data_IF_807820093321
#
_entry.id   IF_807820093321
#
_cell.length_a   1.000
_cell.length_b   1.000
_cell.length_c   1.000
_cell.angle_alpha   90.00
_cell.angle_beta   90.00
_cell.angle_gamma   90.00
#
_symmetry.space_group_name_H-M   'P 1'
#
loop_
_entity.id
_entity.type
_entity.pdbx_description
1 polymer ?
#
# COMPACT_ATOMS: atom_id res chain seq x y z
N UNK A 1 -18.47 -9.02 -24.23
CA UNK A 1 -18.05 -8.47 -23.21
C UNK A 1 -17.48 -7.29 -22.71
N UNK A 2 -18.17 -6.03 -22.71
CA UNK A 2 -18.11 -4.73 -23.20
C UNK A 2 -16.49 -4.22 -21.48
N UNK A 3 -15.96 -3.90 -22.09
CA UNK A 3 -14.25 -3.70 -21.69
C UNK A 3 -14.64 -2.41 -21.39
N UNK A 4 -15.21 -1.79 -20.10
CA UNK A 4 -15.20 -0.86 -20.11
C UNK A 4 -14.03 0.29 -19.81
N UNK A 5 -14.28 1.54 -20.74
CA UNK A 5 -13.03 2.01 -20.26
C UNK A 5 -12.52 3.23 -19.76
N UNK A 6 -13.39 3.08 -18.36
CA UNK A 6 -13.05 3.88 -17.47
C UNK A 6 -12.64 3.01 -16.07
N UNK A 7 -12.05 1.97 -15.84
CA UNK A 7 -11.58 1.41 -14.40
C UNK A 7 -10.66 1.91 -13.79
N UNK A 8 -11.16 2.39 -12.97
CA UNK A 8 -9.64 2.90 -12.51
C UNK A 8 -9.25 1.81 -11.08
N UNK A 9 -8.76 1.45 -11.00
CA UNK A 9 -7.75 0.20 -10.66
C UNK A 9 -6.49 0.47 -9.34
N UNK A 10 -7.42 0.51 -8.05
CA UNK A 10 -6.50 0.42 -7.13
C UNK A 10 -5.85 -0.71 -6.59
N UNK A 11 -4.38 -0.57 -6.18
CA UNK A 11 -3.54 -1.57 -5.42
C UNK A 11 -3.55 -1.29 -3.80
N UNK A 12 -3.69 -2.28 -2.93
CA UNK A 12 -3.90 -2.31 -1.24
C UNK A 12 -2.93 -3.33 -1.17
N UNK A 13 -2.18 -2.77 -0.01
CA UNK A 13 -1.17 -3.87 0.55
C UNK A 13 -1.10 -3.20 2.36
N UNK A 14 -0.56 -4.23 3.01
CA UNK A 14 -0.25 -4.18 4.45
C UNK A 14 1.42 -4.25 4.90
N UNK A 15 1.75 -3.91 5.83
CA UNK A 15 2.92 -4.05 5.98
C UNK A 15 2.95 -3.93 8.10
N UNK A 16 3.38 -4.58 8.84
CA UNK A 16 3.09 -4.95 9.93
C UNK A 16 2.25 -5.39 10.89
N UNK A 17 1.96 -6.79 10.13
CA UNK A 17 1.23 -7.64 11.10
C UNK A 17 1.54 -8.64 11.77
N UNK A 18 3.14 -9.12 11.64
CA UNK A 18 4.33 -10.03 12.49
C UNK A 18 4.96 -9.01 13.71
N UNK A 19 5.36 -7.98 13.74
CA UNK A 19 6.09 -7.48 14.77
C UNK A 19 5.45 -7.45 15.98
N UNK A 20 5.92 -7.94 16.68
CA UNK A 20 5.54 -7.73 18.57
C UNK A 20 5.33 -6.40 18.82
N UNK A 21 6.20 -5.01 17.89
CA UNK A 21 5.86 -3.79 18.52
C UNK A 21 5.53 -2.77 16.92
N UNK A 22 5.02 -1.81 17.21
CA UNK A 22 4.65 -0.71 16.55
C UNK A 22 2.80 -0.65 15.77
N UNK A 23 2.41 -0.62 14.97
CA UNK A 23 0.91 -0.38 14.29
C UNK A 23 1.39 -1.41 13.00
N UNK A 24 0.29 -1.70 12.65
CA UNK A 24 -0.14 -2.16 11.17
C UNK A 24 -0.55 -0.94 9.94
N UNK A 25 0.32 -0.84 9.15
CA UNK A 25 0.32 0.50 8.05
C UNK A 25 -0.37 -0.45 6.97
N UNK A 26 -1.70 -0.02 6.54
CA UNK A 26 -1.53 -0.30 5.07
C UNK A 26 -1.38 1.02 3.80
N UNK A 27 -1.54 0.72 2.69
CA UNK A 27 -1.16 1.76 1.30
C UNK A 27 -2.05 1.42 0.56
N UNK A 28 -2.45 2.63 -0.26
CA UNK A 28 -3.21 2.20 -0.95
C UNK A 28 -2.62 3.13 -2.16
N UNK A 29 -2.93 2.65 -3.94
CA UNK A 29 -2.16 3.21 -4.70
C UNK A 29 -2.84 2.96 -6.24
N UNK A 30 -3.12 3.94 -6.76
CA UNK A 30 -3.87 4.15 -8.06
C UNK A 30 -2.61 4.71 -9.35
N UNK A 31 -2.27 3.89 -9.75
CA UNK A 31 -1.44 3.97 -10.77
C UNK A 31 -2.43 4.48 -11.95
N UNK A 32 -1.78 5.56 -13.45
CA UNK A 32 -1.90 5.55 -14.41
C UNK A 32 -1.87 4.50 -15.27
N UNK A 33 -2.49 4.06 -16.18
CA UNK A 33 -2.22 2.95 -17.28
C UNK A 33 -0.69 2.74 -17.82
N UNK A 34 -0.20 3.62 -18.39
CA UNK A 34 1.26 3.74 -18.90
C UNK A 34 2.17 3.69 -17.67
N UNK A 35 1.54 3.50 -16.38
CA UNK A 35 2.88 3.40 -15.69
C UNK A 35 4.06 2.19 -15.79
N UNK A 36 5.12 2.45 -16.08
CA UNK A 36 6.02 1.03 -16.25
C UNK A 36 6.08 0.32 -15.06
N UNK A 37 6.21 -0.39 -14.71
CA UNK A 37 5.87 -1.82 -13.56
C UNK A 37 7.29 -2.16 -13.60
N UNK A 38 8.17 -1.88 -14.75
CA UNK A 38 9.60 -3.11 -14.50
C UNK A 38 10.46 -2.52 -13.31
N UNK A 39 9.83 -1.17 -13.00
CA UNK A 39 10.82 -0.94 -11.53
C UNK A 39 9.89 -1.38 -10.41
N UNK A 40 8.90 -2.17 -10.40
CA UNK A 40 8.15 -2.60 -9.27
C UNK A 40 8.58 -3.96 -9.09
N UNK A 41 8.39 -4.65 -9.87
CA UNK A 41 8.55 -6.20 -10.04
C UNK A 41 9.36 -6.95 -9.29
N UNK A 42 10.80 -6.18 -8.81
CA UNK A 42 11.63 -6.92 -8.29
C UNK A 42 11.71 -6.45 -6.71
N UNK A 43 10.39 -6.40 -6.08
CA UNK A 43 10.55 -5.09 -4.76
C UNK A 43 11.37 -6.22 -3.59
N UNK A 44 11.26 -7.51 -3.71
CA UNK A 44 12.09 -8.35 -2.39
C UNK A 44 13.55 -7.86 -2.78
N UNK A 45 14.26 -7.61 -4.01
CA UNK A 45 15.84 -7.59 -4.00
C UNK A 45 15.85 -5.86 -4.01
N UNK A 46 15.35 -4.99 -3.64
CA UNK A 46 15.71 -3.96 -3.58
C UNK A 46 15.73 -3.35 -2.01
N UNK A 47 17.35 -2.28 -2.47
CA UNK A 47 17.92 -2.33 -1.04
C UNK A 47 16.91 -0.91 -0.38
N UNK A 48 17.04 -0.62 0.43
CA UNK A 48 16.19 0.72 1.73
C UNK A 48 16.35 1.64 0.10
N UNK A 49 17.66 2.29 -0.14
CA UNK A 49 17.67 3.36 -0.73
C UNK A 49 17.03 3.83 -1.71
N UNK A 50 16.86 2.29 -2.55
CA UNK A 50 15.77 1.99 -3.99
C UNK A 50 14.02 2.17 -3.44
N UNK A 51 14.01 1.75 -2.23
CA UNK A 51 12.33 1.94 -2.06
C UNK A 51 12.63 2.97 -1.88
N UNK A 52 12.90 3.67 -0.93
CA UNK A 52 12.53 5.19 -0.78
C UNK A 52 12.62 6.02 -1.94
N UNK A 53 13.51 5.78 -2.62
CA UNK A 53 13.41 6.45 -4.69
C UNK A 53 12.14 6.06 -5.36
N UNK A 54 11.98 5.08 -5.24
CA UNK A 54 10.96 4.37 -5.83
C UNK A 54 9.46 4.91 -5.00
N UNK A 55 9.59 5.47 -3.76
CA UNK A 55 7.98 5.72 -3.31
C UNK A 55 7.98 7.21 -2.99
N UNK A 56 9.10 7.84 -3.42
CA UNK A 56 9.14 9.49 -4.36
C UNK A 56 8.20 9.47 -5.82
N UNK A 57 8.95 8.39 -6.55
CA UNK A 57 8.59 8.49 -8.15
C UNK A 57 7.42 7.97 -8.16
N UNK A 58 6.70 6.94 -7.26
CA UNK A 58 5.09 6.62 -7.03
C UNK A 58 4.45 7.55 -6.67
N UNK A 59 4.84 8.12 -5.66
CA UNK A 59 3.99 9.52 -5.13
C UNK A 59 3.47 10.60 -6.15
N UNK A 60 4.84 10.80 -6.75
CA UNK A 60 4.82 11.99 -7.73
C UNK A 60 4.24 11.55 -8.81
N UNK A 61 3.92 10.39 -9.46
CA UNK A 61 3.67 10.07 -10.67
C UNK A 61 1.91 9.27 -10.55
N UNK A 62 1.74 8.66 -9.66
CA UNK A 62 0.34 8.18 -9.67
C UNK A 62 -0.97 8.97 -9.49
N UNK A 63 -2.27 8.71 -9.74
CA UNK A 63 -3.09 9.29 -10.00
C UNK A 63 -3.60 9.84 -8.40
N UNK A 64 -3.70 8.75 -7.89
CA UNK A 64 -3.61 8.69 -6.07
C UNK A 64 -3.01 8.06 -4.81
N UNK A 65 -3.07 8.25 -3.73
CA UNK A 65 -2.49 7.87 -2.78
C UNK A 65 -2.77 8.22 -1.71
N UNK A 66 -2.33 6.75 -0.70
CA UNK A 66 -2.88 7.44 0.52
C UNK A 66 -2.50 5.87 1.44
N UNK A 67 -2.23 6.39 2.92
CA UNK A 67 -0.82 5.21 3.98
C UNK A 67 -1.81 5.63 5.28
N UNK A 68 -2.43 4.27 5.64
CA UNK A 68 -3.09 4.83 7.00
C UNK A 68 -2.36 3.77 8.05
N UNK A 69 -1.97 3.86 9.17
CA UNK A 69 -1.79 3.28 10.41
C UNK A 69 -2.49 3.41 11.58
N UNK A 70 -2.66 1.93 12.17
CA UNK A 70 -3.49 1.27 13.05
C UNK A 70 -2.65 1.28 14.50
N UNK A 71 -2.59 1.87 15.44
CA UNK A 71 -2.19 1.71 16.33
C UNK A 71 -1.84 0.61 17.24
N UNK A 72 -0.64 0.27 17.98
CA UNK A 72 -0.87 -1.08 18.92
C UNK A 72 -2.60 -1.21 19.87
N UNK A 73 -2.98 -0.04 20.14
CA UNK A 73 -4.16 0.10 21.23
C UNK A 73 -4.82 -0.71 20.62
N UNK A 74 -5.43 -0.22 19.49
CA UNK A 74 -6.45 -0.04 18.47
C UNK A 74 -6.34 -1.70 18.08
N UNK A 75 -5.07 -2.32 17.37
CA UNK A 75 -4.57 -3.79 17.14
C UNK A 75 -5.14 -4.67 18.20
N UNK A 76 -4.69 -4.59 20.32
CA UNK A 76 -5.09 -4.83 21.24
C UNK A 76 -6.36 -4.85 21.36
N UNK A 77 -7.53 -3.73 20.94
CA UNK A 77 -8.64 -4.53 21.22
C UNK A 77 -9.72 -4.88 19.78
N UNK A 78 -9.05 -5.24 19.07
CA UNK A 78 -9.57 -5.62 17.89
C UNK A 78 -9.14 -6.69 17.08
N UNK A 79 -7.92 -7.07 17.54
CA UNK A 79 -7.03 -8.51 16.97
C UNK A 79 -6.41 -8.08 15.47
N UNK A 80 -5.43 -8.44 15.47
CA UNK A 80 -4.70 -8.43 14.25
C UNK A 80 -5.13 -7.92 12.92
N UNK A 81 -6.04 -9.23 12.75
CA UNK A 81 -7.02 -9.56 11.35
C UNK A 81 -7.64 -8.24 11.47
N UNK A 82 -8.52 -7.80 12.37
CA UNK A 82 -8.85 -7.05 11.90
C UNK A 82 -8.61 -5.27 11.93
N UNK A 83 -7.79 -5.23 12.33
CA UNK A 83 -6.78 -3.62 12.70
C UNK A 83 -6.37 -3.81 10.82
N UNK A 84 -5.80 -5.12 10.13
CA UNK A 84 -5.52 -5.11 9.00
C UNK A 84 -6.43 -4.57 8.07
N UNK A 85 -7.62 -4.95 8.32
CA UNK A 85 -9.05 -4.96 7.07
C UNK A 85 -9.18 -3.19 7.16
N UNK A 86 -9.10 -2.81 8.60
CA UNK A 86 -9.41 -1.36 9.20
C UNK A 86 -8.54 -0.54 8.44
N UNK A 87 -7.17 -0.49 8.47
CA UNK A 87 -5.96 -0.19 7.71
C UNK A 87 -6.67 -0.16 6.40
N UNK A 88 -6.43 -1.38 5.94
CA UNK A 88 -6.33 -1.34 4.42
C UNK A 88 -8.09 -0.12 3.92
N UNK A 89 -8.78 -0.57 4.58
CA UNK A 89 -10.34 -0.30 4.56
C UNK A 89 -10.37 1.58 4.35
N UNK A 90 -9.64 2.26 5.42
CA UNK A 90 -8.90 3.73 5.78
C UNK A 90 -8.24 4.05 4.46
N UNK A 91 -6.94 3.54 4.58
CA UNK A 91 -6.23 3.70 2.89
C UNK A 91 -7.16 4.31 2.17
#
# INVERSE_FOLDING_TARGET
MDINMNKIICGIDEAGRGPLAGPVTAAAVILPDDFEIELLNDSKKLSEKKRNALEILIKEKCIAWSVVHIPHNVIDEINILNASLLAMKNA
#
